data_IF_263455547436
#
_entry.id   IF_263455547436
#
_cell.length_a   1.000
_cell.length_b   1.000
_cell.length_c   1.000
_cell.angle_alpha   90.00
_cell.angle_beta   90.00
_cell.angle_gamma   90.00
#
_symmetry.space_group_name_H-M   'P 1'
#
loop_
_entity.id
_entity.type
_entity.pdbx_description
1 polymer ?
#
# COMPACT_ATOMS: atom_id res chain seq x y z
N UNK A 1 8.50 -4.59 9.61
CA UNK A 1 7.67 -4.66 8.37
C UNK A 1 6.01 -5.17 8.82
N UNK A 2 6.31 -6.43 8.18
CA UNK A 2 4.28 -7.23 8.55
C UNK A 2 3.97 -6.46 9.42
N UNK A 3 4.00 -6.73 11.14
CA UNK A 3 3.53 -6.41 12.13
C UNK A 3 3.32 -4.81 11.98
N UNK A 4 3.89 -3.96 11.14
CA UNK A 4 3.85 -2.55 11.08
C UNK A 4 2.63 -2.63 9.63
N UNK A 5 2.82 -3.47 8.61
CA UNK A 5 1.64 -3.03 7.78
C UNK A 5 0.29 -3.67 7.76
N UNK A 6 0.14 -4.99 9.03
CA UNK A 6 -0.85 -5.35 10.19
C UNK A 6 -1.67 -4.73 10.95
N UNK A 7 -1.22 -3.52 11.44
CA UNK A 7 -1.54 -3.07 12.66
C UNK A 7 -1.48 -1.57 11.81
N UNK A 8 -2.29 -1.44 11.21
CA UNK A 8 -2.81 0.09 10.52
C UNK A 8 -4.14 0.62 11.48
N UNK A 9 -3.93 1.74 11.71
CA UNK A 9 -4.91 2.54 12.26
C UNK A 9 -6.25 2.22 11.81
N UNK A 10 -6.30 1.43 10.68
CA UNK A 10 -7.98 0.91 9.32
C UNK A 10 -7.51 -0.09 9.40
N UNK A 11 -8.77 -0.74 9.24
CA UNK A 11 -8.93 -2.45 8.69
C UNK A 11 -8.78 -2.36 7.33
N UNK A 12 -8.88 -1.04 6.66
CA UNK A 12 -8.69 -1.22 5.08
C UNK A 12 -7.34 -1.41 4.49
N UNK A 13 -6.69 -0.15 5.43
CA UNK A 13 -5.17 -0.49 4.94
C UNK A 13 -4.40 -1.67 5.22
N UNK A 14 -4.84 -2.20 6.27
CA UNK A 14 -4.48 -3.29 6.29
C UNK A 14 -4.62 -4.74 5.36
N UNK A 15 -6.09 -4.41 4.72
CA UNK A 15 -5.61 -5.36 3.83
C UNK A 15 -5.94 -4.93 2.38
N UNK A 16 -5.64 -4.03 2.16
CA UNK A 16 -5.23 -3.34 0.71
C UNK A 16 -3.12 -3.62 0.66
N UNK A 17 -2.68 -2.91 2.02
CA UNK A 17 -0.94 -2.76 1.89
C UNK A 17 -0.64 -4.06 2.85
N UNK A 18 -1.72 -4.80 3.72
CA UNK A 18 -1.09 -6.05 3.75
C UNK A 18 -1.43 -7.68 2.61
N UNK A 19 -2.22 -7.39 2.08
CA UNK A 19 -2.18 -7.97 0.91
C UNK A 19 -0.93 -8.11 -0.23
N UNK A 20 -0.97 -7.00 -0.49
CA UNK A 20 0.33 -6.57 -1.41
C UNK A 20 1.75 -7.15 -0.14
N UNK A 21 1.80 -6.54 0.49
CA UNK A 21 3.04 -7.37 1.25
C UNK A 21 3.32 -8.58 1.47
N UNK A 22 2.05 -9.31 2.05
CA UNK A 22 1.61 -10.87 1.77
C UNK A 22 2.36 -11.83 1.10
N UNK A 23 2.15 -11.13 -0.35
CA UNK A 23 2.36 -11.60 -1.80
C UNK A 23 3.65 -11.36 -1.98
N UNK A 24 4.42 -10.40 -1.64
CA UNK A 24 5.60 -9.90 -2.63
C UNK A 24 6.55 -9.47 -1.81
N UNK A 25 6.43 -9.53 -0.34
CA UNK A 25 7.32 -9.35 0.61
C UNK A 25 8.45 -10.49 0.52
N UNK A 26 8.55 -11.47 0.05
CA UNK A 26 9.54 -12.60 -0.37
C UNK A 26 10.54 -12.11 -1.96
N UNK A 27 9.98 -11.12 -2.51
CA UNK A 27 10.11 -11.02 -3.99
C UNK A 27 10.73 -9.38 -3.95
N UNK A 28 10.43 -8.59 -2.66
CA UNK A 28 10.90 -7.47 -2.82
C UNK A 28 12.49 -7.28 -2.43
N UNK A 29 12.63 -6.43 -3.28
CA UNK A 29 14.36 -6.07 -3.29
C UNK A 29 14.70 -4.70 -2.30
N UNK A 30 15.50 -4.99 -1.65
CA UNK A 30 15.94 -3.88 -0.66
C UNK A 30 15.74 -2.69 -0.99
N UNK A 31 15.84 -1.76 -1.94
CA UNK A 31 15.27 -0.80 -2.58
C UNK A 31 13.69 -0.50 -2.75
N UNK A 32 12.57 -1.36 -2.95
CA UNK A 32 11.49 -1.80 -2.76
C UNK A 32 10.84 -2.18 -1.36
N UNK A 33 12.18 -2.49 -0.49
CA UNK A 33 11.37 -2.49 0.83
C UNK A 33 11.79 -1.17 1.66
N UNK A 34 12.64 -0.52 1.66
CA UNK A 34 12.91 1.07 1.86
C UNK A 34 11.91 1.78 1.09
N UNK A 35 11.34 1.97 -0.04
CA UNK A 35 10.27 2.34 -0.51
C UNK A 35 9.03 2.24 -0.22
N UNK A 36 8.56 0.68 0.33
CA UNK A 36 7.52 0.49 1.19
C UNK A 36 7.61 1.17 2.44
N UNK A 37 8.66 1.36 3.12
CA UNK A 37 8.93 1.78 4.84
C UNK A 37 8.26 3.38 4.25
N UNK A 38 8.77 4.33 3.28
CA UNK A 38 8.46 5.47 3.33
C UNK A 38 6.75 5.32 2.93
N UNK A 39 6.04 4.39 2.05
CA UNK A 39 4.85 4.80 1.87
C UNK A 39 3.94 4.22 3.19
N UNK A 40 4.56 3.63 4.22
CA UNK A 40 4.35 3.12 5.10
C UNK A 40 4.10 4.47 6.90
N UNK A 41 4.80 5.50 6.22
CA UNK A 41 5.10 6.72 7.21
C UNK A 41 4.08 7.60 7.16
N UNK A 42 3.21 7.28 5.60
CA UNK A 42 1.70 8.20 4.74
C UNK A 42 0.65 8.01 6.17
N UNK A 43 -0.30 9.01 5.97
CA UNK A 43 -0.96 8.90 7.22
C UNK A 43 -2.44 7.78 6.65
N UNK A 44 -2.84 6.94 7.08
CA UNK A 44 -4.13 6.00 7.09
C UNK A 44 -4.79 6.15 6.40
N UNK A 45 -5.59 7.42 6.60
CA UNK A 45 -7.14 7.99 5.89
C UNK A 45 -6.91 7.27 4.51
N UNK A 46 -5.29 8.57 4.18
CA UNK A 46 -5.03 9.22 2.85
C UNK A 46 -4.85 7.80 2.19
N UNK A 47 -4.27 7.19 2.86
CA UNK A 47 -3.75 5.83 1.84
C UNK A 47 -4.89 5.26 1.75
N UNK A 48 -5.85 5.02 2.42
CA UNK A 48 -6.94 4.27 2.20
C UNK A 48 -7.98 4.72 1.16
N UNK A 49 -7.56 6.35 0.85
CA UNK A 49 -8.47 7.38 -0.36
C UNK A 49 -7.62 6.84 -1.14
N UNK A 50 -6.56 6.98 -1.03
CA UNK A 50 -5.96 6.96 -2.57
C UNK A 50 -5.96 5.41 -2.79
N UNK A 51 -5.47 4.56 -2.48
CA UNK A 51 -5.35 2.98 -2.54
C UNK A 51 -6.73 2.72 -3.30
N UNK A 52 -7.89 3.44 -2.92
CA UNK A 52 -9.27 2.80 -2.98
C UNK A 52 -9.81 3.73 -4.24
N UNK A 53 -9.03 4.73 -4.50
CA UNK A 53 -9.72 5.77 -5.84
C UNK A 53 -10.42 7.01 -5.48
N UNK A 54 -10.80 6.92 -4.45
CA UNK A 54 -11.93 7.55 -3.68
C UNK A 54 -11.45 8.67 -4.00
N UNK A 55 -9.89 9.04 -4.06
CA UNK A 55 -9.18 10.60 -3.74
C UNK A 55 -7.51 10.12 -4.96
N UNK A 56 -7.38 11.21 -5.55
CA UNK A 56 -6.37 10.98 -6.60
C UNK A 56 -5.29 10.57 -5.94
N UNK A 57 -3.93 10.25 -6.00
CA UNK A 57 -2.12 10.87 -5.47
C UNK A 57 -1.95 12.23 -5.67
N UNK A 58 -1.46 12.69 -4.77
CA UNK A 58 -1.28 13.42 -4.98
C UNK A 58 0.08 13.60 -5.32
N UNK A 59 0.90 14.54 -6.26
CA UNK A 59 2.40 14.62 -7.00
C UNK A 59 3.05 14.06 -5.99
N UNK A 60 3.10 14.96 -4.62
CA UNK A 60 3.95 14.74 -3.13
C UNK A 60 4.42 13.64 -2.80
N UNK A 61 2.99 12.37 -3.01
CA UNK A 61 2.67 11.42 -2.55
C UNK A 61 3.08 10.05 -3.54
N UNK A 62 3.58 10.58 -4.69
CA UNK A 62 3.26 9.55 -6.08
C UNK A 62 4.70 9.23 -5.98
N UNK A 63 4.70 8.26 -5.74
CA UNK A 63 5.68 6.66 -5.64
C UNK A 63 5.28 5.53 -6.23
N UNK A 64 6.44 5.16 -7.02
CA UNK A 64 6.56 3.66 -7.67
C UNK A 64 5.58 2.80 -6.71
N UNK A 65 6.29 3.00 -5.28
CA UNK A 65 6.01 1.59 -4.66
C UNK A 65 4.16 1.61 -4.70
N UNK A 66 3.42 3.18 -4.30
CA UNK A 66 2.40 3.69 -3.94
C UNK A 66 1.79 3.27 -4.90
N UNK A 67 1.66 3.37 -6.07
CA UNK A 67 1.91 2.83 -7.95
C UNK A 67 1.38 1.59 -7.96
N UNK A 68 2.46 0.89 -7.41
CA UNK A 68 2.24 -0.54 -7.51
C UNK A 68 1.32 -1.06 -6.27
N UNK A 69 1.14 -0.71 -5.05
CA UNK A 69 0.32 -1.35 -4.22
C UNK A 69 -0.93 -0.91 -4.85
N UNK A 70 -1.40 0.50 -5.34
CA UNK A 70 -2.85 1.07 -6.12
C UNK A 70 -3.18 0.10 -7.19
N UNK A 71 -2.20 -0.37 -8.04
CA UNK A 71 -2.68 -1.48 -9.26
C UNK A 71 -2.96 -2.70 -8.85
N UNK A 72 -2.31 -3.15 -7.80
CA UNK A 72 -2.32 -4.51 -6.66
C UNK A 72 -3.60 -4.71 -6.02
N UNK A 73 -4.13 -3.41 -5.56
CA UNK A 73 -5.43 -3.27 -5.30
C UNK A 73 -6.32 -3.31 -6.15
N UNK A 74 -6.37 -2.57 -6.95
CA UNK A 74 -7.29 -2.92 -8.06
C UNK A 74 -7.42 -4.52 -8.90
N UNK A 75 -6.63 -4.91 -9.11
CA UNK A 75 -6.30 -6.01 -9.21
C UNK A 75 -6.79 -7.37 -8.11
N UNK A 76 -6.78 -7.21 -7.24
CA UNK A 76 -7.51 -7.47 -6.17
C UNK A 76 -9.04 -7.72 -5.96
N UNK A 77 -9.44 -6.65 -6.30
CA UNK A 77 -11.26 -6.23 -6.28
C UNK A 77 -11.67 -6.70 -7.52
N UNK A 78 -10.91 -6.87 -8.93
CA UNK A 78 -11.58 -7.45 -10.15
C UNK A 78 -11.93 -9.04 -10.18
N UNK A 79 -11.38 -9.30 -8.79
CA UNK A 79 -11.59 -11.01 -8.65
C UNK A 79 -12.50 -11.60 -8.02
N UNK A 80 -13.63 -10.37 -7.16
CA UNK A 80 -14.35 -10.85 -6.77
C UNK A 80 -15.71 -10.97 -7.50
#
# INVERSE_FOLDING_TARGET
>A
MLFRATHRGTHECDLLIGGYVARRLASLSEAEMDALEEVMELPDSDLADWLTGRLPIPPEADSPMLRAIRAAAEAGESQR
#
